data_IF_672668289792
#
_entry.id   IF_672668289792
#
_cell.length_a   1.000
_cell.length_b   1.000
_cell.length_c   1.000
_cell.angle_alpha   90.00
_cell.angle_beta   90.00
_cell.angle_gamma   90.00
#
_symmetry.space_group_name_H-M   'P 1'
#
loop_
_entity.id
_entity.type
_entity.pdbx_description
1 polymer ?
#
# COMPACT_ATOMS: atom_id res chain seq x y z
N UNK A 1 5.54 -19.83 -80.31
CA UNK A 1 6.46 -20.21 -79.36
C UNK A 1 5.96 -18.87 -78.85
N UNK A 2 5.27 -19.12 -77.46
CA UNK A 2 3.85 -18.23 -76.82
C UNK A 2 4.92 -17.41 -75.43
N UNK A 3 4.66 -16.82 -74.82
CA UNK A 3 5.92 -15.74 -73.86
C UNK A 3 4.63 -15.87 -72.80
N UNK A 4 5.35 -16.41 -71.58
CA UNK A 4 5.07 -16.56 -70.01
C UNK A 4 5.12 -15.21 -69.62
N UNK A 5 3.73 -14.49 -69.31
CA UNK A 5 4.00 -13.74 -68.50
C UNK A 5 3.58 -13.87 -66.54
N UNK A 6 4.93 -13.55 -65.87
CA UNK A 6 5.05 -13.38 -64.61
C UNK A 6 4.09 -12.75 -64.17
N UNK A 7 2.94 -13.41 -63.25
CA UNK A 7 1.66 -12.81 -61.88
C UNK A 7 2.54 -12.74 -60.72
N UNK A 8 2.86 -11.39 -60.46
CA UNK A 8 3.15 -11.08 -58.84
C UNK A 8 2.08 -10.80 -58.48
N UNK A 9 2.01 -12.02 -57.13
CA UNK A 9 0.80 -11.62 -56.14
C UNK A 9 0.98 -10.62 -55.13
N UNK A 10 0.70 -9.57 -54.87
CA UNK A 10 0.71 -8.88 -53.66
C UNK A 10 -0.10 -9.16 -52.98
N UNK A 11 0.12 -9.37 -51.57
CA UNK A 11 -0.53 -9.64 -50.54
C UNK A 11 -0.32 -8.54 -50.06
N UNK A 12 -1.68 -7.93 -49.71
CA UNK A 12 -2.20 -7.11 -48.92
C UNK A 12 -2.38 -7.30 -47.65
N UNK A 13 -1.39 -7.19 -46.73
CA UNK A 13 -1.73 -7.14 -45.10
C UNK A 13 -2.64 -5.98 -44.36
N UNK A 14 -3.99 -6.36 -44.67
CA UNK A 14 -4.92 -6.17 -43.50
C UNK A 14 -4.49 -6.44 -41.87
N UNK A 15 -4.20 -4.79 -41.77
CA UNK A 15 -3.58 -4.03 -40.56
C UNK A 15 -5.01 -4.13 -39.65
N UNK A 16 -5.62 -5.22 -39.29
CA UNK A 16 -6.99 -4.84 -38.37
C UNK A 16 -6.43 -4.01 -37.25
N UNK A 17 -6.65 -2.87 -37.07
CA UNK A 17 -6.41 -2.09 -36.11
C UNK A 17 -7.69 -2.44 -35.11
N UNK A 18 -6.95 -3.39 -33.82
CA UNK A 18 -8.01 -3.21 -32.54
C UNK A 18 -8.62 -2.18 -32.19
N UNK A 19 -9.66 -1.16 -32.99
CA UNK A 19 -10.51 -0.25 -31.73
C UNK A 19 -10.25 -0.68 -30.02
N UNK A 20 -8.83 -0.06 -29.68
CA UNK A 20 -9.41 0.00 -28.11
C UNK A 20 -10.39 0.57 -27.46
N UNK A 21 -11.29 0.07 -27.11
CA UNK A 21 -12.51 1.34 -26.54
C UNK A 21 -11.94 2.03 -25.14
N UNK A 22 -11.73 3.07 -25.93
CA UNK A 22 -11.29 4.02 -24.70
C UNK A 22 -12.77 4.21 -23.84
N UNK A 23 -12.84 3.23 -22.67
CA UNK A 23 -13.67 3.78 -21.70
C UNK A 23 -13.67 5.09 -20.55
N UNK A 24 -13.74 5.96 -20.88
CA UNK A 24 -13.51 7.70 -20.19
C UNK A 24 -12.87 7.24 -19.11
N UNK A 25 -11.64 7.78 -18.70
CA UNK A 25 -11.23 7.85 -17.24
C UNK A 25 -11.98 8.83 -16.43
N UNK A 26 -12.35 7.92 -15.34
CA UNK A 26 -13.87 7.54 -14.86
C UNK A 26 -13.51 8.50 -13.28
N UNK A 27 -12.90 9.75 -13.23
CA UNK A 27 -12.40 10.05 -11.80
C UNK A 27 -13.50 10.57 -10.95
N UNK A 28 -13.98 9.91 -9.89
CA UNK A 28 -15.32 10.96 -9.20
C UNK A 28 -15.73 8.90 -8.39
N UNK A 29 -16.06 9.32 -7.50
CA UNK A 29 -16.71 8.56 -6.13
C UNK A 29 -17.55 7.33 -6.79
N UNK A 30 -17.05 6.65 -6.71
CA UNK A 30 -17.40 4.78 -6.74
C UNK A 30 -18.56 4.65 -6.27
N UNK A 31 -19.24 5.49 -5.00
CA UNK A 31 -20.44 5.48 -3.95
C UNK A 31 -21.91 5.71 -5.06
N UNK A 32 -21.08 6.86 -5.97
CA UNK A 32 -22.04 7.36 -6.52
C UNK A 32 -22.55 6.60 -7.80
N UNK A 33 -22.07 5.85 -8.15
CA UNK A 33 -22.29 4.80 -9.44
C UNK A 33 -22.56 3.25 -8.54
N UNK A 34 -22.35 2.62 -7.60
CA UNK A 34 -22.31 1.73 -6.81
C UNK A 34 -23.27 1.69 -5.64
N UNK A 35 -24.25 1.74 -5.62
CA UNK A 35 -25.38 1.45 -4.38
C UNK A 35 -24.92 0.86 -3.25
N UNK A 36 -24.58 1.30 -2.08
CA UNK A 36 -24.66 0.26 -0.79
C UNK A 36 -25.60 -0.54 -0.80
N UNK A 37 -25.68 -1.89 -0.44
CA UNK A 37 -26.46 -2.40 -0.17
C UNK A 37 -27.09 -2.56 1.39
N UNK A 38 -28.41 -2.79 1.64
CA UNK A 38 -28.76 -2.62 3.01
C UNK A 38 -28.55 -4.07 3.80
N UNK A 39 -28.18 -5.13 3.03
CA UNK A 39 -27.26 -6.41 4.09
C UNK A 39 -25.74 -6.62 3.19
N UNK A 40 -25.40 -7.83 4.01
CA UNK A 40 -24.01 -8.29 3.34
C UNK A 40 -23.80 -8.18 1.96
N UNK A 41 -22.21 -6.83 1.51
CA UNK A 41 -22.37 -6.81 0.42
C UNK A 41 -22.00 -7.76 -1.03
N UNK A 42 -22.08 -7.47 -1.78
CA UNK A 42 -21.99 -9.22 -3.06
C UNK A 42 -20.26 -7.65 -3.55
N UNK A 43 -19.23 -8.62 -3.60
CA UNK A 43 -18.35 -7.48 -4.19
C UNK A 43 -18.12 -7.50 -5.55
N UNK A 44 -17.81 -6.56 -6.58
CA UNK A 44 -17.60 -6.12 -7.70
C UNK A 44 -16.06 -5.68 -8.13
N UNK A 45 -16.55 -6.36 -9.41
CA UNK A 45 -15.03 -6.14 -9.97
C UNK A 45 -14.71 -4.98 -10.14
N UNK A 46 -14.37 -3.46 -10.15
CA UNK A 46 -14.45 -2.31 -10.55
C UNK A 46 -13.21 -1.78 -11.60
N UNK A 47 -11.87 -2.85 -11.01
CA UNK A 47 -11.30 -2.44 -12.64
C UNK A 47 -10.08 -4.13 -12.70
N UNK A 48 -9.69 -3.89 -13.59
CA UNK A 48 -8.67 -4.86 -14.12
C UNK A 48 -7.59 -4.95 -14.18
N UNK A 49 -7.01 -3.90 -14.38
CA UNK A 49 -6.11 -3.51 -14.88
C UNK A 49 -5.41 -2.26 -14.11
N UNK A 50 -4.09 -1.70 -13.59
CA UNK A 50 -3.18 -2.76 -13.55
C UNK A 50 -3.32 -4.04 -12.78
N UNK A 51 -4.00 -4.13 -11.74
CA UNK A 51 -4.80 -5.00 -10.55
C UNK A 51 -6.10 -5.19 -10.85
N UNK A 52 -6.27 -6.77 -9.97
CA UNK A 52 -7.99 -7.10 -10.59
C UNK A 52 -8.45 -6.03 -8.82
N UNK A 53 -9.33 -4.58 -9.33
CA UNK A 53 -9.68 -4.21 -8.24
C UNK A 53 -11.09 -4.58 -7.65
N UNK A 54 -11.41 -5.26 -6.73
CA UNK A 54 -12.54 -5.71 -6.27
C UNK A 54 -13.39 -4.54 -4.84
N UNK A 55 -14.83 -4.12 -5.34
CA UNK A 55 -15.17 -3.34 -3.96
C UNK A 55 -16.21 -3.86 -4.05
N UNK A 56 -16.90 -3.79 -2.30
CA UNK A 56 -18.00 -3.74 -1.55
C UNK A 56 -18.52 -3.06 -0.54
N UNK A 57 -19.73 -2.41 -0.24
CA UNK A 57 -20.10 -1.57 0.74
C UNK A 57 -20.99 -2.05 1.29
N UNK A 58 -21.45 -1.79 2.59
CA UNK A 58 -23.09 -1.69 3.31
C UNK A 58 -23.70 -0.48 3.35
N UNK A 59 -24.89 -0.12 3.47
CA UNK A 59 -25.65 1.19 3.43
C UNK A 59 -25.10 1.77 5.22
N UNK A 60 -25.12 1.07 5.45
CA UNK A 60 -24.71 1.59 7.24
C UNK A 60 -23.73 1.59 7.32
N UNK A 61 -22.62 1.61 6.26
CA UNK A 61 -20.79 2.08 6.46
C UNK A 61 -20.96 3.44 6.26
N UNK A 62 -19.95 3.57 8.03
CA UNK A 62 -19.27 5.09 8.04
C UNK A 62 -18.49 5.32 7.12
N UNK A 63 -17.66 4.26 6.34
CA UNK A 63 -16.63 4.62 5.38
C UNK A 63 -17.63 4.96 4.12
N UNK A 64 -17.14 5.19 3.49
CA UNK A 64 -17.42 6.16 1.68
C UNK A 64 -16.15 5.98 0.90
N UNK A 65 -16.56 5.55 -0.65
CA UNK A 65 -15.31 6.00 -1.45
C UNK A 65 -15.73 7.15 -2.23
N UNK A 66 -14.91 8.52 -1.75
CA UNK A 66 -15.29 9.67 -2.20
C UNK A 66 -14.38 9.96 -3.50
N UNK A 67 -13.59 9.49 -3.74
CA UNK A 67 -12.92 9.42 -5.00
C UNK A 67 -12.47 8.30 -5.56
N UNK A 68 -12.69 8.04 -6.94
CA UNK A 68 -11.78 7.01 -7.55
C UNK A 68 -11.47 7.26 -8.85
N UNK A 69 -10.16 7.12 -8.81
CA UNK A 69 -9.27 7.74 -10.15
C UNK A 69 -8.62 6.41 -10.83
N UNK A 70 -9.41 5.97 -11.91
CA UNK A 70 -8.66 4.88 -12.75
C UNK A 70 -7.66 5.22 -13.45
N UNK A 71 -7.63 6.31 -13.73
CA UNK A 71 -6.24 6.76 -14.82
C UNK A 71 -4.58 6.74 -13.65
N UNK A 72 -5.11 7.35 -12.62
CA UNK A 72 -4.12 7.22 -10.88
C UNK A 72 -4.15 5.82 -10.29
N UNK A 73 -5.35 5.17 -10.94
CA UNK A 73 -4.98 3.64 -9.95
C UNK A 73 -5.12 3.81 -8.20
N UNK A 74 -5.68 4.99 -7.98
CA UNK A 74 -5.91 5.83 -6.98
C UNK A 74 -7.25 5.52 -6.44
N UNK A 75 -7.59 5.24 -5.38
CA UNK A 75 -9.16 5.70 -4.49
C UNK A 75 -9.12 5.99 -3.18
N UNK A 76 -9.65 6.88 -2.93
CA UNK A 76 -9.84 7.36 -1.78
C UNK A 76 -11.17 6.92 -0.84
N UNK A 77 -10.54 6.49 -0.41
CA UNK A 77 -11.76 6.42 1.41
C UNK A 77 -11.77 7.27 2.23
N UNK A 78 -13.08 7.73 2.48
CA UNK A 78 -13.07 8.59 3.89
C UNK A 78 -14.17 8.17 4.90
N UNK A 79 -13.60 8.08 6.03
CA UNK A 79 -14.57 8.08 7.67
C UNK A 79 -15.66 9.44 7.92
N UNK A 80 -16.72 9.30 7.32
CA UNK A 80 -17.83 10.56 7.05
C UNK A 80 -17.67 11.63 7.92
N UNK A 81 -17.79 10.90 9.48
CA UNK A 81 -18.24 11.04 10.81
C UNK A 81 -16.88 11.83 11.07
N UNK A 82 -15.50 11.33 11.08
CA UNK A 82 -14.70 12.36 11.35
C UNK A 82 -13.55 13.30 10.14
N UNK A 83 -13.74 12.48 9.32
CA UNK A 83 -13.47 13.41 8.03
C UNK A 83 -11.74 12.84 7.84
N UNK A 84 -11.54 11.27 8.70
CA UNK A 84 -10.08 10.78 8.03
C UNK A 84 -10.39 10.44 6.77
N UNK A 85 -9.28 10.08 5.77
CA UNK A 85 -9.19 9.52 4.26
C UNK A 85 -7.70 7.87 5.45
N UNK A 86 -8.40 7.30 3.51
CA UNK A 86 -6.81 6.43 3.51
C UNK A 86 -6.98 6.67 1.93
N UNK A 87 -5.78 7.20 1.13
CA UNK A 87 -5.84 7.08 -0.01
C UNK A 87 -5.15 5.53 -0.14
N UNK A 88 -5.68 4.64 -1.16
CA UNK A 88 -5.42 3.42 -1.57
C UNK A 88 -4.92 3.64 -3.17
N UNK A 89 -3.19 3.23 -2.81
CA UNK A 89 -2.85 3.29 -4.67
C UNK A 89 -2.60 1.71 -4.91
N UNK A 90 -3.28 1.49 -5.91
CA UNK A 90 -2.93 -0.39 -6.66
C UNK A 90 -2.30 -0.77 -7.85
N UNK A 91 -0.96 0.04 -8.45
CA UNK A 91 -0.49 0.46 -9.14
C UNK A 91 0.90 0.29 -8.92
N UNK A 92 2.12 -0.18 -9.81
CA UNK A 92 3.30 0.40 -9.86
C UNK A 92 3.76 1.73 -10.50
N UNK A 93 4.69 2.70 -9.93
CA UNK A 93 5.01 4.21 -10.45
C UNK A 93 5.52 4.55 -11.64
N UNK A 94 4.89 3.53 -12.75
CA UNK A 94 5.38 4.23 -13.95
C UNK A 94 4.11 4.93 -15.02
N UNK A 95 3.14 5.02 -14.40
CA UNK A 95 2.13 5.92 -14.50
C UNK A 95 1.95 7.56 -14.36
N UNK A 96 1.42 7.52 -12.51
CA UNK A 96 1.76 8.66 -12.25
C UNK A 96 2.73 8.93 -11.05
N UNK A 97 3.53 7.75 -10.82
CA UNK A 97 4.85 8.23 -9.96
C UNK A 97 4.52 7.36 -8.56
N UNK A 98 3.25 7.30 -8.27
CA UNK A 98 2.44 6.90 -6.65
C UNK A 98 3.16 5.14 -6.88
N UNK A 99 3.37 5.06 -6.15
CA UNK A 99 3.46 3.43 -5.39
C UNK A 99 2.55 3.07 -4.41
N UNK A 100 1.89 1.37 -5.01
CA UNK A 100 1.20 1.04 -4.74
C UNK A 100 1.05 0.93 -2.37
N UNK A 101 0.06 1.04 -2.54
CA UNK A 101 0.12 0.85 -0.72
C UNK A 101 -1.61 1.89 0.11
N UNK A 102 -1.49 2.38 1.17
CA UNK A 102 -2.20 2.88 1.66
C UNK A 102 -1.37 4.01 2.93
N UNK A 103 -1.70 5.37 2.52
CA UNK A 103 -1.33 6.18 3.00
C UNK A 103 -2.79 7.01 3.59
N UNK A 104 -2.69 6.84 5.50
CA UNK A 104 -3.76 7.72 6.01
C UNK A 104 -3.23 8.76 5.96
N UNK A 105 -4.51 9.76 6.34
CA UNK A 105 -4.60 11.43 6.99
C UNK A 105 -5.79 11.46 7.80
N UNK A 106 -5.19 11.77 9.27
CA UNK A 106 -5.41 11.69 10.06
C UNK A 106 -5.54 13.34 10.35
N UNK A 107 -5.77 13.98 9.60
CA UNK A 107 -5.77 15.54 9.43
C UNK A 107 -4.56 16.74 9.38
N UNK A 108 -3.21 15.82 9.56
CA UNK A 108 -2.24 16.82 9.36
C UNK A 108 -1.66 16.14 7.91
N UNK A 109 -2.08 15.72 7.12
CA UNK A 109 -1.87 15.30 5.25
C UNK A 109 -1.53 14.12 5.23
N UNK A 110 -1.68 13.50 3.80
CA UNK A 110 -1.07 12.31 3.98
C UNK A 110 0.05 11.99 4.35
N UNK A 111 -0.20 10.17 4.61
CA UNK A 111 0.99 9.82 5.26
C UNK A 111 1.83 9.04 4.50
N UNK A 112 2.34 10.07 3.33
CA UNK A 112 3.76 9.68 2.40
C UNK A 112 4.54 10.08 1.83
N UNK A 113 5.44 9.70 1.20
CA UNK A 113 6.78 10.42 0.88
C UNK A 113 7.68 9.86 -0.49
N UNK A 114 8.54 10.58 -0.74
CA UNK A 114 9.66 9.94 -1.45
C UNK A 114 10.14 8.65 -1.21
N UNK A 115 10.27 8.13 -1.96
CA UNK A 115 10.86 6.61 -1.94
C UNK A 115 11.36 6.43 -3.46
N UNK A 116 12.51 5.68 -4.00
CA UNK A 116 12.68 4.93 -4.74
C UNK A 116 11.86 5.51 -6.04
N UNK A 117 12.28 7.00 -6.48
CA UNK A 117 12.06 8.05 -7.39
C UNK A 117 10.24 8.14 -7.49
N UNK A 118 9.63 7.33 -6.70
CA UNK A 118 7.66 7.86 -6.44
C UNK A 118 7.70 8.19 -5.20
N UNK A 119 6.47 8.61 -4.79
CA UNK A 119 5.38 9.25 -3.99
C UNK A 119 5.35 7.48 -3.38
N UNK A 120 5.37 7.02 -1.95
CA UNK A 120 5.15 5.92 -1.58
C UNK A 120 4.22 6.19 0.08
N UNK A 121 3.27 5.43 0.18
CA UNK A 121 2.64 5.14 1.79
C UNK A 121 3.02 4.86 2.46
N UNK A 122 2.96 5.34 3.80
CA UNK A 122 3.10 4.84 4.89
C UNK A 122 3.42 2.91 4.94
N UNK A 123 2.37 2.64 4.57
CA UNK A 123 1.64 1.39 4.68
C UNK A 123 2.44 0.97 3.13
N UNK A 124 3.40 0.19 2.72
CA UNK A 124 3.93 -0.51 1.45
C UNK A 124 4.06 -1.78 1.13
N UNK A 125 3.00 -2.43 0.48
CA UNK A 125 2.93 -4.04 0.66
C UNK A 125 4.33 -4.39 -0.51
N UNK A 126 4.83 -4.11 -1.09
CA UNK A 126 5.63 -4.49 -2.17
C UNK A 126 7.42 -4.19 -1.58
N UNK A 127 7.40 -5.70 -0.99
CA UNK A 127 9.21 -6.11 -0.87
C UNK A 127 10.49 -5.87 -1.54
N UNK A 128 9.71 -6.01 -3.33
CA UNK A 128 11.08 -6.37 -4.40
C UNK A 128 10.80 -5.42 -4.85
N UNK A 129 10.60 -3.97 -5.14
CA UNK A 129 9.99 -3.57 -6.50
C UNK A 129 10.27 -3.85 -8.00
N UNK A 130 11.94 -4.25 -8.11
CA UNK A 130 12.04 -4.60 -9.40
C UNK A 130 11.04 -5.56 -10.03
N UNK A 131 10.35 -6.41 -9.15
CA UNK A 131 9.63 -8.16 -9.75
C UNK A 131 8.38 -8.05 -8.90
N UNK A 132 7.92 -7.67 -8.00
CA UNK A 132 6.81 -8.03 -7.04
C UNK A 132 5.54 -7.13 -7.71
N UNK A 133 4.65 -7.19 -8.05
CA UNK A 133 3.31 -6.68 -8.74
C UNK A 133 2.50 -6.85 -7.56
N UNK A 134 1.34 -6.02 -7.25
CA UNK A 134 0.13 -6.27 -6.83
C UNK A 134 -0.78 -6.41 -8.06
N UNK A 135 -1.69 -7.92 -7.67
CA UNK A 135 -1.76 -8.42 -8.88
C UNK A 135 -3.55 -8.45 -8.27
N UNK A 136 -4.05 -8.19 -6.95
CA UNK A 136 -5.65 -7.97 -6.41
C UNK A 136 -5.73 -7.19 -5.15
N UNK A 137 -6.72 -6.51 -5.75
CA UNK A 137 -7.21 -5.65 -4.55
C UNK A 137 -7.70 -5.47 -4.12
N UNK A 138 -8.69 -5.72 -2.75
CA UNK A 138 -10.38 -5.75 -2.53
C UNK A 138 -10.26 -4.46 -1.29
N UNK A 139 -10.94 -4.22 -1.24
CA UNK A 139 -11.73 -2.93 -0.78
C UNK A 139 -12.63 -3.59 -0.14
N UNK A 140 -13.05 -3.55 1.00
CA UNK A 140 -14.60 -3.65 1.95
C UNK A 140 -14.99 -3.01 2.91
N UNK A 141 -16.08 -2.28 2.98
CA UNK A 141 -16.43 -1.58 4.17
C UNK A 141 -18.16 -2.17 4.33
N UNK A 142 -17.72 -2.67 6.09
CA UNK A 142 -19.06 -2.69 7.16
C UNK A 142 -18.67 -2.11 7.96
N UNK A 143 -20.14 -1.55 8.23
CA UNK A 143 -20.38 -0.52 9.85
C UNK A 143 -19.20 0.35 9.43
N UNK A 144 -18.47 0.12 10.97
CA UNK A 144 -17.01 1.37 11.25
C UNK A 144 -16.02 1.14 10.49
N UNK A 145 -15.82 -0.43 9.62
CA UNK A 145 -14.76 -0.89 9.48
C UNK A 145 -14.29 -0.69 7.97
N UNK A 146 -13.21 -0.63 7.57
CA UNK A 146 -12.95 -0.86 5.95
C UNK A 146 -11.82 -1.56 5.78
N UNK A 147 -11.47 -2.83 5.59
CA UNK A 147 -10.59 -3.45 4.97
C UNK A 147 -10.18 -3.49 3.62
N UNK A 148 -8.59 -3.25 3.53
CA UNK A 148 -7.65 -3.33 2.13
C UNK A 148 -7.16 -4.55 2.53
N UNK A 149 -7.08 -5.23 0.91
CA UNK A 149 -6.34 -6.57 1.25
C UNK A 149 -5.82 -6.44 -0.43
N UNK A 150 -4.16 -6.32 -0.32
CA UNK A 150 -3.64 -6.34 -1.71
C UNK A 150 -2.70 -7.80 -1.39
N UNK A 151 -2.84 -8.07 -2.75
CA UNK A 151 -2.15 -9.64 -3.03
C UNK A 151 -0.89 -9.28 -4.42
N UNK A 152 -0.36 -10.07 -4.57
CA UNK A 152 0.55 -10.04 -5.50
C UNK A 152 2.16 -11.01 -5.10
N UNK A 153 2.51 -11.36 -6.32
CA UNK A 153 3.88 -12.07 -5.93
C UNK A 153 3.68 -13.16 -5.36
N UNK A 154 4.98 -13.76 -5.10
CA UNK A 154 4.90 -15.29 -4.22
C UNK A 154 5.73 -14.92 -3.01
N UNK A 155 5.82 -15.49 -1.64
CA UNK A 155 7.28 -15.77 -0.63
C UNK A 155 8.58 -15.70 -1.56
N UNK A 156 8.57 -16.92 -2.23
CA UNK A 156 9.89 -17.34 -3.43
C UNK A 156 10.46 -16.20 -3.69
N UNK A 157 9.46 -15.16 -4.13
CA UNK A 157 10.52 -13.71 -4.98
C UNK A 157 11.51 -13.15 -3.73
N UNK A 158 10.88 -13.10 -2.72
CA UNK A 158 11.53 -12.62 -1.57
C UNK A 158 12.85 -13.71 -0.92
N UNK A 159 12.49 -14.64 -0.65
CA UNK A 159 13.43 -15.60 -0.02
C UNK A 159 13.22 -16.54 -1.07
N UNK A 160 14.07 -17.40 -1.70
CA UNK A 160 13.97 -18.37 -2.23
C UNK A 160 14.41 -19.55 -1.67
N UNK A 161 13.15 -20.11 -1.80
CA UNK A 161 12.31 -21.88 -1.55
C UNK A 161 11.62 -21.63 -0.14
N UNK A 162 10.89 -19.74 0.21
CA UNK A 162 10.11 -19.98 0.80
C UNK A 162 8.14 -20.41 0.40
N UNK A 163 8.27 -20.62 -0.81
CA UNK A 163 6.83 -21.08 -1.24
C UNK A 163 6.26 -20.48 -2.22
N UNK A 164 5.59 -20.86 -2.85
CA UNK A 164 4.37 -20.22 -3.88
C UNK A 164 3.52 -19.38 -3.76
N UNK A 165 3.03 -19.48 -2.82
CA UNK A 165 2.02 -19.10 -1.91
C UNK A 165 2.20 -17.32 -2.28
N UNK A 166 1.28 -16.53 -2.53
CA UNK A 166 1.41 -15.17 -3.02
C UNK A 166 1.84 -14.17 -1.41
N UNK A 167 2.56 -13.28 -1.47
CA UNK A 167 2.70 -11.98 -0.95
C UNK A 167 1.40 -11.35 -0.48
N UNK A 168 1.05 -10.88 0.50
CA UNK A 168 -0.15 -10.25 0.59
C UNK A 168 -0.17 -8.99 2.12
N UNK A 169 -0.73 -7.99 1.89
CA UNK A 169 -1.09 -7.43 3.17
C UNK A 169 -2.73 -7.13 3.17
N UNK A 170 -3.14 -7.59 4.56
CA UNK A 170 -4.30 -7.13 4.81
C UNK A 170 -4.30 -5.94 5.55
N UNK A 171 -4.59 -5.20 5.84
CA UNK A 171 -5.37 -3.77 6.59
C UNK A 171 -6.71 -3.85 6.68
N UNK A 172 -7.34 -3.25 8.13
CA UNK A 172 -8.31 -3.35 8.29
C UNK A 172 -8.70 -1.97 9.59
N UNK A 173 -9.16 -1.32 9.38
CA UNK A 173 -9.14 0.26 9.51
C UNK A 173 -10.18 0.64 10.41
N UNK A 174 -10.60 0.86 11.39
CA UNK A 174 -11.74 1.95 11.85
C UNK A 174 -11.33 3.13 13.04
N UNK A 175 -11.98 3.61 13.54
CA UNK A 175 -12.31 5.08 14.16
C UNK A 175 -12.70 5.11 15.18
N UNK A 176 -11.67 4.92 16.26
CA UNK A 176 -12.22 4.65 17.75
C UNK A 176 -12.04 5.83 18.52
N UNK A 177 -13.02 6.78 18.92
CA UNK A 177 -12.47 7.62 20.12
C UNK A 177 -12.21 8.72 19.24
N UNK A 178 -12.74 9.10 18.34
CA UNK A 178 -11.77 9.82 16.99
C UNK A 178 -10.66 9.82 16.65
N UNK A 179 -9.87 8.88 17.03
CA UNK A 179 -8.44 8.24 16.41
C UNK A 179 -8.60 7.16 15.34
N UNK A 180 -7.86 6.89 14.53
CA UNK A 180 -7.51 5.82 13.51
C UNK A 180 -7.14 4.92 14.39
N UNK A 181 -7.25 3.50 13.95
CA UNK A 181 -6.78 2.27 14.59
C UNK A 181 -6.36 1.38 13.02
N UNK A 182 -5.71 0.37 13.23
CA UNK A 182 -5.52 -0.32 11.77
C UNK A 182 -5.19 -2.02 12.61
N UNK A 183 -5.97 -2.81 12.09
CA UNK A 183 -5.29 -3.79 12.32
C UNK A 183 -4.30 -4.70 11.20
N UNK A 184 -3.36 -4.50 11.07
CA UNK A 184 -2.30 -5.55 9.71
C UNK A 184 -1.90 -6.78 9.62
N UNK A 185 -2.11 -7.67 8.58
CA UNK A 185 -1.54 -9.09 8.66
C UNK A 185 -0.63 -8.99 7.37
N UNK A 186 0.51 -10.13 7.12
CA UNK A 186 0.99 -10.34 6.17
C UNK A 186 2.11 -9.48 6.28
N UNK A 187 3.42 -9.80 5.44
CA UNK A 187 4.45 -8.72 4.82
C UNK A 187 3.99 -7.16 4.11
N UNK A 188 5.13 -6.51 5.07
CA UNK A 188 4.55 -4.76 4.04
C UNK A 188 5.61 -3.78 5.11
N UNK A 189 6.12 -2.99 4.43
CA UNK A 189 7.01 -1.96 5.09
C UNK A 189 6.18 -1.00 6.25
N UNK A 190 6.43 -0.60 6.97
CA UNK A 190 6.14 1.13 7.57
C UNK A 190 6.90 2.02 7.11
N UNK A 191 6.89 3.00 6.62
CA UNK A 191 7.67 4.25 5.77
C UNK A 191 7.29 5.66 6.65
N UNK A 192 7.76 5.91 7.60
CA UNK A 192 7.77 7.06 8.80
C UNK A 192 8.65 8.24 7.87
N UNK A 193 8.51 9.34 8.09
CA UNK A 193 9.50 10.11 7.37
C UNK A 193 10.88 10.30 8.24
N UNK A 194 11.57 11.66 7.18
CA UNK A 194 12.99 12.16 7.49
C UNK A 194 12.80 13.47 7.54
N UNK A 195 12.00 14.11 7.16
CA UNK A 195 11.76 15.40 7.61
C UNK A 195 10.80 15.60 7.87
N UNK A 196 10.64 16.43 9.11
CA UNK A 196 11.43 17.21 9.66
C UNK A 196 12.36 16.56 10.62
N UNK A 197 11.75 15.11 10.93
CA UNK A 197 12.97 14.41 11.46
C UNK A 197 12.14 13.73 12.44
N UNK A 198 11.98 12.15 12.66
CA UNK A 198 11.23 11.13 13.21
C UNK A 198 12.33 10.05 14.25
N UNK A 199 11.54 10.33 15.79
CA UNK A 199 11.93 9.38 16.52
C UNK A 199 11.36 8.09 16.88
N UNK A 200 12.01 7.32 17.09
CA UNK A 200 11.82 5.63 16.97
C UNK A 200 11.77 5.31 18.28
N UNK A 201 10.75 5.07 19.08
CA UNK A 201 11.25 3.89 20.51
C UNK A 201 10.33 2.80 20.47
N UNK A 202 11.58 2.02 20.48
CA UNK A 202 11.28 0.41 20.52
C UNK A 202 10.86 -0.19 21.69
N UNK A 203 10.27 -1.02 21.96
CA UNK A 203 10.18 -1.67 23.38
C UNK A 203 10.16 -3.61 22.87
N UNK A 204 11.44 -4.07 23.38
CA UNK A 204 11.91 -5.69 22.88
C UNK A 204 10.80 -6.49 24.37
N UNK A 205 10.92 -7.71 23.44
CA UNK A 205 10.18 -8.64 24.98
C UNK A 205 10.70 -8.74 25.84
N UNK A 206 11.67 -8.65 26.06
CA UNK A 206 12.27 -8.26 27.68
C UNK A 206 12.52 -7.34 28.23
N UNK A 207 11.75 -6.26 27.63
CA UNK A 207 11.43 -5.05 28.15
C UNK A 207 11.98 -3.88 28.13
N UNK A 208 13.59 -4.43 27.16
CA UNK A 208 14.27 -3.45 26.84
C UNK A 208 13.84 -2.32 25.89
N UNK A 209 14.74 -1.32 25.99
CA UNK A 209 14.05 0.11 25.31
C UNK A 209 15.11 0.70 24.41
N UNK A 210 14.95 0.90 23.33
CA UNK A 210 15.33 0.89 22.39
C UNK A 210 15.45 2.65 21.05
N UNK A 211 15.85 3.46 21.49
CA UNK A 211 15.56 5.12 20.84
C UNK A 211 16.24 5.01 19.88
N UNK A 212 15.70 5.62 18.60
CA UNK A 212 16.51 6.03 17.75
C UNK A 212 15.96 7.37 16.72
N UNK A 213 16.51 8.53 16.56
CA UNK A 213 15.82 9.77 15.82
C UNK A 213 16.91 9.64 14.45
N UNK A 214 15.72 9.65 13.13
CA UNK A 214 16.24 9.74 11.88
C UNK A 214 15.50 10.99 10.98
N UNK A 215 16.56 11.64 10.12
CA UNK A 215 16.44 12.75 9.70
C UNK A 215 16.55 12.32 8.01
N UNK A 216 16.79 13.51 7.42
CA UNK A 216 17.18 13.63 6.16
C UNK A 216 19.04 13.50 6.41
N UNK A 217 19.38 14.37 7.74
CA UNK A 217 21.09 13.65 7.65
C UNK A 217 21.56 12.84 8.26
N UNK A 218 20.61 11.55 8.78
CA UNK A 218 20.82 10.21 9.33
C UNK A 218 22.08 9.85 8.18
N UNK A 219 22.89 9.23 8.56
CA UNK A 219 24.12 8.62 7.72
C UNK A 219 23.20 7.03 6.85
N UNK A 220 23.63 6.30 5.93
CA UNK A 220 22.94 5.17 5.64
C UNK A 220 23.36 4.02 6.00
N UNK A 221 22.85 3.12 6.85
CA UNK A 221 23.16 2.10 7.74
C UNK A 221 21.87 1.10 7.70
N UNK A 222 22.31 -0.15 8.19
CA UNK A 222 20.74 -1.09 8.85
C UNK A 222 21.35 -1.62 9.84
N UNK A 223 19.77 -1.68 10.22
CA UNK A 223 19.93 -2.21 12.22
C UNK A 223 18.71 -3.31 12.02
N UNK A 224 19.55 -4.67 12.73
CA UNK A 224 18.58 -5.71 13.26
C UNK A 224 18.04 -5.70 14.63
N UNK A 225 17.04 -5.60 14.38
CA UNK A 225 16.44 -6.02 16.29
C UNK A 225 15.44 -6.73 16.18
N UNK A 226 15.87 -8.02 17.13
CA UNK A 226 14.81 -9.07 17.44
C UNK A 226 13.76 -8.97 18.30
N UNK A 227 12.64 -10.00 18.25
CA UNK A 227 11.73 -9.85 18.99
C UNK A 227 11.21 -8.39 19.66
N UNK A 228 10.76 -7.42 18.78
CA UNK A 228 10.17 -6.11 18.88
C UNK A 228 8.68 -6.47 19.43
N UNK A 229 8.13 -5.50 20.48
CA UNK A 229 6.82 -5.50 20.81
C UNK A 229 6.03 -4.40 20.28
N UNK A 230 7.11 -3.24 21.03
CA UNK A 230 5.92 -2.03 20.81
C UNK A 230 7.14 -1.24 19.70
N UNK A 231 6.32 -0.55 18.85
CA UNK A 231 6.82 1.05 18.48
C UNK A 231 6.33 2.06 18.49
N UNK A 232 6.97 3.02 18.76
CA UNK A 232 5.86 4.45 18.85
C UNK A 232 6.39 5.41 18.66
N UNK A 233 6.36 6.04 17.13
CA UNK A 233 6.74 6.87 16.39
C UNK A 233 6.00 8.36 16.68
N UNK A 234 7.21 9.46 16.84
CA UNK A 234 7.22 11.02 16.85
C UNK A 234 7.87 11.57 15.57
N UNK A 235 6.82 11.55 14.75
CA UNK A 235 6.92 12.08 13.41
C UNK A 235 6.43 13.47 13.17
N UNK A 236 7.63 13.87 12.51
CA UNK A 236 7.26 15.52 12.27
C UNK A 236 6.25 16.30 11.45
N UNK A 237 5.98 15.28 10.15
CA UNK A 237 5.12 15.42 9.30
C UNK A 237 4.06 14.87 9.57
N UNK A 238 4.07 13.08 9.89
CA UNK A 238 2.67 12.59 9.67
C UNK A 238 1.81 12.81 11.17
N UNK A 239 2.56 13.42 12.41
CA UNK A 239 2.00 13.17 13.83
C UNK A 239 3.08 11.79 14.36
N UNK A 240 2.07 11.49 15.73
CA UNK A 240 2.82 10.53 16.65
C UNK A 240 1.59 9.14 15.90
N UNK A 241 1.90 8.17 15.81
CA UNK A 241 1.71 7.03 15.97
C UNK A 241 2.77 4.96 16.56
N UNK A 242 1.93 4.66 16.76
CA UNK A 242 2.81 3.60 16.96
C UNK A 242 1.80 2.34 17.13
N UNK A 243 2.37 1.20 17.38
CA UNK A 243 1.94 -0.23 16.88
C UNK A 243 2.74 -1.43 18.12
N UNK A 244 1.48 -2.38 18.27
CA UNK A 244 2.06 -3.43 18.62
C UNK A 244 2.11 -4.43 17.55
N UNK A 245 3.25 -5.64 17.90
CA UNK A 245 3.74 -6.47 16.60
C UNK A 245 4.55 -7.66 17.20
N UNK A 246 3.70 -8.44 16.30
CA UNK A 246 5.01 -10.47 16.89
C UNK A 246 5.89 -10.34 16.09
N UNK A 247 5.93 -8.97 15.60
CA UNK A 247 7.67 -9.71 14.52
C UNK A 247 8.69 -10.17 15.47
N UNK A 248 8.93 -11.34 14.84
CA UNK A 248 10.60 -11.81 14.76
C UNK A 248 11.91 -11.29 15.08
N UNK A 249 12.03 -10.51 13.84
CA UNK A 249 12.99 -9.52 13.22
C UNK A 249 12.78 -8.89 12.38
N UNK A 250 12.46 -7.65 13.48
CA UNK A 250 12.53 -5.99 12.65
C UNK A 250 14.18 -5.71 11.82
N UNK A 251 14.13 -5.04 10.67
CA UNK A 251 15.07 -4.39 10.14
C UNK A 251 14.58 -2.35 10.05
N UNK A 252 15.66 -1.88 10.29
CA UNK A 252 15.76 -0.71 9.95
C UNK A 252 16.91 -0.64 8.59
N UNK A 253 15.81 -0.03 7.49
CA UNK A 253 17.00 0.52 6.20
C UNK A 253 17.32 1.91 5.82
N UNK A 254 18.22 2.67 6.02
CA UNK A 254 18.42 3.91 6.19
C UNK A 254 18.74 4.34 5.05
N UNK A 255 18.66 4.86 3.97
CA UNK A 255 19.62 5.29 2.93
C UNK A 255 19.33 7.02 2.89
N UNK A 256 20.97 7.27 2.76
CA UNK A 256 21.11 8.85 2.49
C UNK A 256 21.18 9.35 1.10
N UNK A 257 20.03 9.60 0.79
CA UNK A 257 19.81 10.41 -0.62
C UNK A 257 18.79 11.50 -0.14
N UNK A 258 19.11 12.47 -0.78
CA UNK A 258 18.63 13.95 -0.70
C UNK A 258 16.91 13.70 -1.29
N UNK A 259 16.91 13.09 -1.98
CA UNK A 259 15.57 12.74 -2.59
C UNK A 259 14.48 11.71 -1.84
N UNK A 260 14.99 11.05 -0.83
CA UNK A 260 14.42 9.73 -0.22
C UNK A 260 13.97 11.18 1.43
N UNK A 261 13.24 10.91 1.76
CA UNK A 261 12.61 11.68 2.37
C UNK A 261 11.84 10.71 3.48
N UNK A 262 11.59 9.68 3.43
CA UNK A 262 11.26 8.07 4.17
C UNK A 262 12.30 6.92 4.38
N UNK A 263 12.37 6.54 5.25
CA UNK A 263 13.25 5.10 5.55
C UNK A 263 12.19 3.83 5.64
N UNK A 264 12.85 2.79 5.89
CA UNK A 264 12.21 1.62 5.70
C UNK A 264 11.94 1.56 7.27
N UNK A 265 10.84 0.49 7.90
CA UNK A 265 10.60 -0.40 8.80
C UNK A 265 10.71 -1.92 8.13
N UNK A 266 11.03 -2.48 7.97
CA UNK A 266 11.20 -3.72 7.21
C UNK A 266 10.84 -4.49 7.73
N UNK A 267 9.70 -6.02 7.45
CA UNK A 267 9.01 -6.94 8.17
C UNK A 267 9.41 -8.17 7.33
N UNK A 268 10.76 -7.82 6.13
CA UNK A 268 10.92 -8.95 5.01
C UNK A 268 11.87 -9.61 5.66
N UNK A 269 12.42 -9.23 6.81
CA UNK A 269 13.81 -10.02 7.03
C UNK A 269 12.99 -10.61 8.62
N UNK A 270 11.75 -10.57 8.66
CA UNK A 270 11.08 -11.50 9.28
C UNK A 270 10.78 -12.96 8.81
N UNK A 271 10.80 -13.07 7.60
CA UNK A 271 10.99 -14.15 6.30
C UNK A 271 12.55 -14.21 6.51
N UNK A 272 13.35 -13.54 5.63
CA UNK A 272 14.43 -13.75 5.37
C UNK A 272 15.03 -14.82 5.99
N UNK A 273 15.13 -13.91 7.21
CA UNK A 273 15.73 -14.75 8.51
C UNK A 273 15.23 -15.87 9.66
N UNK A 274 14.01 -15.47 9.90
CA UNK A 274 13.30 -16.65 10.73
C UNK A 274 12.32 -17.13 10.04
N UNK A 275 11.57 -17.12 8.95
CA UNK A 275 10.99 -17.73 8.26
C UNK A 275 9.49 -17.45 8.52
N UNK A 276 9.24 -16.33 9.17
CA UNK A 276 7.72 -16.10 9.53
C UNK A 276 7.50 -14.94 8.49
N UNK A 277 6.19 -15.59 7.86
CA UNK A 277 5.35 -15.57 6.76
C UNK A 277 4.77 -14.12 6.82
N UNK A 278 3.75 -13.97 8.28
CA UNK A 278 2.92 -13.78 8.72
C UNK A 278 3.47 -12.49 9.63
N UNK A 279 3.34 -11.55 9.76
CA UNK A 279 3.56 -10.22 10.91
C UNK A 279 2.17 -9.57 11.25
N UNK A 280 1.79 -9.63 12.41
CA UNK A 280 0.42 -9.07 12.49
C UNK A 280 0.91 -7.57 13.42
N UNK A 281 0.66 -6.69 13.15
CA UNK A 281 0.29 -5.20 13.86
C UNK A 281 -1.05 -4.62 14.03
N UNK A 282 -0.98 -3.95 15.36
CA UNK A 282 -1.93 -3.38 15.81
C UNK A 282 -2.12 -1.71 15.97
N UNK A 283 -1.85 -0.75 14.46
CA UNK A 283 -1.67 1.12 14.74
C UNK A 283 -2.35 1.18 15.33
N UNK A 284 -1.97 2.34 16.04
CA UNK A 284 -2.81 3.89 16.38
C UNK A 284 -1.97 4.72 16.15
N UNK A 285 -2.91 5.78 15.55
CA UNK A 285 -2.46 7.10 14.96
C UNK A 285 -3.04 8.26 16.04
N UNK A 286 -2.31 9.10 16.30
CA UNK A 286 -2.79 10.60 17.14
C UNK A 286 -2.71 11.22 16.26
N UNK A 287 -3.64 12.41 15.79
CA UNK A 287 -4.02 13.36 15.50
C UNK A 287 -3.24 14.31 16.25
N UNK A 288 -2.03 14.73 15.96
CA UNK A 288 -1.18 15.66 16.85
C UNK A 288 -0.28 15.82 15.88
N UNK A 289 -0.71 17.13 15.24
CA UNK A 289 0.05 18.17 14.04
C UNK A 289 1.07 18.76 14.99
N UNK A 290 2.22 19.41 15.01
CA UNK A 290 2.96 20.19 15.68
C UNK A 290 3.95 21.09 14.34
#
# INVERSE_FOLDING_TARGET
MKPRVTLITLCALGVVAATAVTVPAEAGPLDRRISPTAVAPRPIVVDAAPAQLTYSRQARSEWQLTEFDRAGNAILATHVPSGITLAIDYDDPSDDRHAAGIAPDTGCGPMEGQFWGSTTPLLYPILEPETHVIENVTVAMDGDEVRVRMVGGAYDLVEPGAGDEPLFMDAVFTVEDGQLRAHTSGLHYVLPSKDRGTTVDLTLADGTRVSRTFTMASPTGREYLDDVRLVEVSDGRYGDFSWTTDIERLQFDLNTNPLLDVFEIDADHALKDRGQRVVTNDFTFAAHCG
#
